data_IF_218383263245
#
_entry.id   IF_218383263245
#
_cell.length_a   1.000
_cell.length_b   1.000
_cell.length_c   1.000
_cell.angle_alpha   90.00
_cell.angle_beta   90.00
_cell.angle_gamma   90.00
#
_symmetry.space_group_name_H-M   'P 1'
#
loop_
_entity.id
_entity.type
_entity.pdbx_description
1 polymer ?
#
# COMPACT_ATOMS: atom_id res chain seq x y z
N UNK A 1 -9.53 3.86 -22.05
CA UNK A 1 -8.09 4.21 -21.22
C UNK A 1 -7.48 5.02 -22.52
N UNK A 2 -6.74 6.09 -22.47
CA UNK A 2 -6.50 6.82 -23.21
C UNK A 2 -4.72 6.28 -23.87
N UNK A 3 -4.16 6.44 -24.99
CA UNK A 3 -3.01 6.55 -24.96
C UNK A 3 -2.17 7.74 -24.46
N UNK A 4 -0.90 7.69 -23.26
CA UNK A 4 -0.11 8.48 -22.64
C UNK A 4 0.74 9.25 -24.15
N UNK A 5 0.85 9.11 -25.62
CA UNK A 5 0.84 9.55 -25.91
C UNK A 5 0.12 11.01 -26.90
N UNK A 6 -1.27 10.70 -26.43
CA UNK A 6 -1.86 11.85 -26.91
C UNK A 6 -2.26 12.43 -26.13
N UNK A 7 -1.49 12.54 -25.15
CA UNK A 7 -1.55 14.14 -23.86
C UNK A 7 -1.17 15.10 -24.65
N UNK A 8 -1.76 16.24 -24.49
CA UNK A 8 -1.47 17.40 -24.03
C UNK A 8 -0.81 17.86 -23.43
N UNK A 9 0.53 18.96 -23.59
CA UNK A 9 1.62 19.67 -22.50
C UNK A 9 0.09 19.90 -21.17
N UNK A 10 -1.43 20.66 -21.76
CA UNK A 10 -1.88 20.44 -20.63
C UNK A 10 -2.60 19.65 -19.93
N UNK A 11 -3.07 18.73 -20.19
CA UNK A 11 -3.03 17.16 -19.96
C UNK A 11 -2.36 16.41 -19.23
N UNK A 12 -1.05 16.32 -19.67
CA UNK A 12 0.40 15.51 -18.84
C UNK A 12 0.69 16.71 -17.59
N UNK A 13 0.56 17.87 -17.33
CA UNK A 13 0.06 18.77 -16.30
C UNK A 13 -0.80 18.68 -15.48
N UNK A 14 -1.45 18.46 -15.70
CA UNK A 14 -2.90 17.78 -14.40
C UNK A 14 -3.05 16.63 -14.57
N UNK A 15 -2.25 15.34 -15.01
CA UNK A 15 -1.79 14.35 -14.80
C UNK A 15 -1.12 14.37 -13.59
N UNK A 16 0.14 15.04 -13.57
CA UNK A 16 1.04 15.12 -12.34
C UNK A 16 0.60 15.30 -11.51
N UNK A 17 -0.51 16.77 -11.37
CA UNK A 17 -0.97 16.94 -10.45
C UNK A 17 -1.66 16.16 -9.82
N UNK A 18 -2.50 15.63 -10.39
CA UNK A 18 -3.81 14.56 -9.73
C UNK A 18 -2.71 13.41 -9.24
N UNK A 19 -0.96 12.78 -10.05
CA UNK A 19 -0.51 12.36 -9.62
C UNK A 19 -0.09 12.53 -8.09
N UNK A 20 0.26 13.45 -7.58
CA UNK A 20 0.80 14.10 -6.28
C UNK A 20 -0.18 14.32 -5.75
N UNK A 21 -1.15 14.35 -5.91
CA UNK A 21 -2.22 14.60 -4.81
C UNK A 21 -2.91 13.43 -4.31
N UNK A 22 -3.15 11.96 -5.30
CA UNK A 22 -3.10 10.95 -5.05
C UNK A 22 -2.02 9.99 -4.23
N UNK A 23 -1.07 10.46 -4.46
CA UNK A 23 0.60 9.56 -3.67
C UNK A 23 0.67 10.42 -2.31
N UNK A 24 0.22 11.97 -2.85
CA UNK A 24 0.40 12.39 -0.82
C UNK A 24 -0.66 11.98 0.10
N UNK A 25 -1.89 11.69 -0.32
CA UNK A 25 -2.94 11.13 0.20
C UNK A 25 -2.81 9.56 0.61
N UNK A 26 -2.22 9.06 -0.05
CA UNK A 26 -1.49 7.51 0.13
C UNK A 26 -0.65 7.62 1.24
N UNK A 27 0.55 7.90 1.24
CA UNK A 27 1.60 8.10 2.22
C UNK A 27 0.92 8.85 3.49
N UNK A 28 -0.02 9.71 3.43
CA UNK A 28 -1.12 10.42 4.25
C UNK A 28 -1.52 9.34 5.44
N UNK A 29 -2.34 8.22 4.34
CA UNK A 29 -3.22 6.80 4.78
C UNK A 29 -2.26 5.98 5.38
N UNK A 30 -1.02 5.92 4.83
CA UNK A 30 0.07 4.67 5.48
C UNK A 30 -0.04 5.62 6.27
N UNK A 31 0.92 7.08 6.88
CA UNK A 31 1.20 7.31 8.25
C UNK A 31 0.02 7.04 9.40
N UNK A 32 -0.80 7.07 9.19
CA UNK A 32 -2.02 6.94 9.83
C UNK A 32 -2.16 6.02 10.09
N UNK A 33 -2.12 4.71 9.21
CA UNK A 33 -2.62 3.46 10.25
C UNK A 33 -0.90 2.79 10.65
N UNK A 34 0.21 3.64 10.54
CA UNK A 34 1.25 2.82 11.06
C UNK A 34 1.51 3.58 12.38
N UNK A 35 0.60 4.85 12.83
CA UNK A 35 1.58 5.88 13.79
C UNK A 35 0.76 5.01 15.05
N UNK A 36 0.24 4.15 15.86
CA UNK A 36 0.38 3.39 16.82
C UNK A 36 0.94 2.59 16.97
N UNK A 37 0.99 1.53 16.32
CA UNK A 37 2.08 0.25 16.57
C UNK A 37 3.62 0.89 15.78
N UNK A 38 3.70 1.58 14.86
CA UNK A 38 5.21 2.41 14.30
C UNK A 38 5.26 3.26 14.08
N UNK A 39 5.26 4.41 15.19
CA UNK A 39 5.67 6.07 15.38
C UNK A 39 6.67 5.86 14.34
N UNK A 40 7.87 5.29 14.32
CA UNK A 40 8.91 6.16 13.65
C UNK A 40 8.77 5.88 11.82
N UNK A 41 8.40 4.64 11.59
CA UNK A 41 8.21 4.47 10.66
C UNK A 41 7.05 5.31 9.99
N UNK A 42 5.72 5.85 10.61
CA UNK A 42 4.37 6.69 10.52
C UNK A 42 5.60 8.05 9.85
N UNK A 43 6.44 8.37 10.60
CA UNK A 43 7.13 9.73 10.89
C UNK A 43 7.72 10.33 8.95
N UNK A 44 8.18 9.04 8.75
CA UNK A 44 8.64 9.22 7.09
C UNK A 44 7.51 9.18 6.13
N UNK A 45 6.73 8.43 6.65
CA UNK A 45 5.73 8.78 5.19
C UNK A 45 4.95 9.84 5.89
N UNK A 46 4.82 10.91 6.92
CA UNK A 46 4.30 11.97 6.91
C UNK A 46 5.23 13.05 6.34
N UNK A 47 6.42 12.85 6.62
CA UNK A 47 7.55 13.94 5.80
C UNK A 47 7.46 13.18 3.78
N UNK A 48 7.12 12.41 3.55
CA UNK A 48 6.68 11.85 2.01
C UNK A 48 6.05 12.35 2.01
N UNK A 49 4.82 12.58 2.10
CA UNK A 49 3.55 13.61 2.12
C UNK A 49 3.99 14.88 1.80
N UNK A 50 4.22 15.43 2.76
CA UNK A 50 5.00 16.71 2.85
C UNK A 50 5.61 17.13 1.31
N UNK A 51 6.69 16.32 1.16
CA UNK A 51 7.35 16.42 -0.03
C UNK A 51 6.39 16.58 -1.33
N UNK A 52 5.99 15.56 -1.47
CA UNK A 52 4.50 15.58 -2.40
C UNK A 52 3.49 16.68 -2.59
N UNK A 53 3.70 17.37 -1.52
CA UNK A 53 2.90 18.33 -1.86
C UNK A 53 3.20 19.52 -1.87
N UNK A 54 4.88 19.92 -1.59
CA UNK A 54 5.85 20.78 -2.77
C UNK A 54 5.61 20.75 -4.34
N UNK A 55 5.76 19.37 -4.53
CA UNK A 55 5.61 18.82 -6.13
C UNK A 55 4.11 19.43 -6.48
N UNK A 56 3.72 18.76 -5.46
CA UNK A 56 1.71 19.52 -6.29
C UNK A 56 2.01 21.31 -6.31
N UNK A 57 2.01 21.74 -5.45
CA UNK A 57 2.24 23.15 -5.64
C UNK A 57 3.03 24.17 -6.65
N UNK A 58 4.14 23.18 -6.52
CA UNK A 58 5.42 23.85 -8.14
C UNK A 58 4.45 23.67 -9.60
N UNK A 59 3.84 22.24 -9.45
CA UNK A 59 2.99 21.67 -10.93
C UNK A 59 1.86 23.00 -11.12
N UNK A 60 0.89 23.08 -9.75
CA UNK A 60 -0.05 24.02 -10.02
C UNK A 60 0.14 25.52 -10.80
N UNK A 61 1.68 25.92 -9.78
CA UNK A 61 2.21 27.35 -9.85
C UNK A 61 2.22 27.25 -11.70
N UNK A 62 2.69 26.31 -11.82
CA UNK A 62 3.11 26.37 -13.97
C UNK A 62 2.21 26.23 -14.75
N UNK A 63 1.02 25.45 -14.39
CA UNK A 63 -0.04 24.91 -14.54
C UNK A 63 -0.87 26.25 -14.63
N UNK A 64 -1.26 27.32 -13.59
CA UNK A 64 -1.84 28.58 -13.41
C UNK A 64 -1.41 29.43 -14.39
N UNK A 65 -0.10 29.37 -14.51
CA UNK A 65 1.10 30.30 -15.29
C UNK A 65 0.69 30.37 -16.83
N UNK A 66 0.45 28.94 -17.52
CA UNK A 66 0.60 28.80 -18.84
C UNK A 66 -0.96 28.31 -19.55
N UNK A 67 -1.64 27.49 -18.41
CA UNK A 67 -3.09 27.41 -19.03
C UNK A 67 -4.12 27.83 -17.96
N UNK A 68 -3.83 28.46 -17.16
CA UNK A 68 -5.03 29.55 -16.26
C UNK A 68 -5.55 28.45 -15.34
N UNK A 69 -7.11 28.74 -14.68
CA UNK A 69 -7.51 28.63 -13.40
C UNK A 69 -8.22 26.66 -13.12
N UNK A 70 -8.23 26.65 -14.62
CA UNK A 70 -9.02 25.16 -14.63
C UNK A 70 -7.82 24.42 -15.28
N UNK A 71 -8.10 23.18 -14.20
CA UNK A 71 -7.35 22.01 -14.11
C UNK A 71 -8.38 20.89 -14.48
N UNK A 72 -8.14 20.43 -15.90
CA UNK A 72 -9.01 19.07 -16.13
C UNK A 72 -8.89 18.26 -15.60
N UNK A 73 -9.95 17.53 -14.74
CA UNK A 73 -9.79 15.86 -14.52
C UNK A 73 -9.26 15.13 -15.18
N UNK A 74 -7.85 14.49 -14.98
CA UNK A 74 -7.25 13.24 -15.25
C UNK A 74 -6.76 12.55 -14.09
N UNK A 75 -7.26 11.70 -14.55
CA UNK A 75 -6.65 10.17 -13.45
C UNK A 75 -5.77 8.93 -14.10
N UNK A 76 -4.63 8.88 -13.29
CA UNK A 76 -3.70 7.33 -13.87
C UNK A 76 -4.66 6.26 -14.18
N UNK A 77 -5.64 5.94 -13.71
CA UNK A 77 -6.66 4.62 -14.24
C UNK A 77 -7.16 5.07 -15.80
N UNK A 78 -7.01 6.63 -16.12
CA UNK A 78 -8.02 7.18 -17.35
C UNK A 78 -6.57 6.69 -18.48
N UNK A 79 -5.30 6.74 -18.43
CA UNK A 79 -4.18 6.83 -19.50
C UNK A 79 -3.48 5.14 -19.27
N UNK A 80 -3.12 4.83 -20.37
CA UNK A 80 -2.41 3.31 -20.73
C UNK A 80 -1.02 3.69 -20.25
N UNK A 81 -0.65 2.89 -19.51
CA UNK A 81 1.02 2.70 -18.66
C UNK A 81 0.97 2.86 -17.34
N UNK A 82 -0.08 2.81 -16.28
CA UNK A 82 0.48 3.27 -15.27
C UNK A 82 -0.13 1.53 -14.50
N UNK A 83 0.67 1.30 -13.44
CA UNK A 83 0.24 0.49 -12.78
C UNK A 83 -1.24 -0.16 -12.17
N UNK A 84 -2.21 -0.64 -12.45
CA UNK A 84 -3.35 -0.51 -11.29
C UNK A 84 -2.71 -0.78 -9.86
N UNK A 85 -2.54 -0.28 -9.16
CA UNK A 85 -2.46 -0.21 -7.73
C UNK A 85 -3.43 -1.12 -6.82
N UNK A 86 -3.29 -2.01 -5.69
CA UNK A 86 -4.85 -2.24 -4.83
C UNK A 86 -4.89 -1.11 -3.76
N UNK A 87 -5.90 -0.33 -3.58
CA UNK A 87 -6.31 0.00 -2.28
C UNK A 87 -6.10 -0.05 -0.79
N UNK A 88 -4.87 0.77 -0.42
CA UNK A 88 -4.83 0.79 0.64
C UNK A 88 -5.17 -0.02 1.77
N UNK A 89 -6.63 -0.38 1.92
CA UNK A 89 -7.53 -0.51 3.16
C UNK A 89 -7.42 -1.79 2.31
N UNK A 90 -7.41 -2.60 1.28
CA UNK A 90 -6.95 -4.06 1.34
C UNK A 90 -5.46 -4.32 1.44
N UNK A 91 -4.76 -3.73 1.94
CA UNK A 91 -3.17 -4.27 2.16
C UNK A 91 -3.38 -4.44 3.72
N UNK A 92 -4.62 -4.02 4.74
CA UNK A 92 -4.46 -4.54 5.75
C UNK A 92 -4.52 -5.84 6.57
N UNK A 93 -3.59 -6.13 7.49
CA UNK A 93 -3.12 -5.17 8.47
C UNK A 93 -1.68 -4.98 7.90
N UNK A 94 -1.15 -3.99 8.03
CA UNK A 94 -0.13 -3.12 7.07
C UNK A 94 0.80 -3.67 7.54
N UNK A 95 1.69 -4.77 6.97
CA UNK A 95 3.32 -5.01 7.29
C UNK A 95 3.92 -3.78 6.97
N UNK A 96 4.80 -3.57 7.49
CA UNK A 96 6.53 -2.81 7.10
C UNK A 96 6.72 -3.15 5.72
N UNK A 97 7.25 -3.89 5.78
CA UNK A 97 7.73 -4.56 4.42
C UNK A 97 6.54 -4.19 3.03
N UNK A 98 5.62 -4.62 3.35
CA UNK A 98 4.74 -4.46 2.04
C UNK A 98 5.03 -3.06 1.99
N UNK A 99 4.67 -1.86 2.97
CA UNK A 99 3.92 -0.29 2.85
C UNK A 99 5.43 -0.15 2.28
N UNK A 100 6.98 -0.39 2.45
CA UNK A 100 8.38 0.04 2.02
C UNK A 100 7.84 -0.40 0.56
N UNK A 101 7.99 -1.57 0.08
CA UNK A 101 7.39 -2.20 -0.78
C UNK A 101 6.92 -1.72 -1.91
N UNK A 102 5.57 -1.10 -1.61
CA UNK A 102 4.30 -0.32 -2.34
C UNK A 102 4.84 1.22 -2.27
N UNK A 103 5.59 1.93 -1.60
CA UNK A 103 6.12 3.19 -1.87
C UNK A 103 7.41 3.55 -2.56
N UNK A 104 8.26 2.47 -2.56
CA UNK A 104 9.58 1.91 -4.22
C UNK A 104 8.51 1.63 -5.18
N UNK A 105 7.81 0.89 -5.86
CA UNK A 105 6.74 0.79 -6.47
C UNK A 105 6.45 2.08 -6.95
N UNK A 106 5.62 3.38 -6.36
CA UNK A 106 5.16 4.36 -6.17
C UNK A 106 6.04 5.10 -7.04
N UNK A 107 7.12 5.20 -6.44
CA UNK A 107 8.27 6.21 -6.61
C UNK A 107 9.27 5.94 -7.79
N UNK A 108 9.21 4.67 -7.99
CA UNK A 108 9.77 4.25 -9.70
C UNK A 108 8.88 3.92 -10.68
N UNK A 109 7.62 4.11 -10.16
CA UNK A 109 6.13 4.68 -11.57
C UNK A 109 6.25 6.03 -11.58
N UNK A 110 6.18 7.20 -10.53
CA UNK A 110 5.95 8.56 -10.87
C UNK A 110 7.43 9.03 -11.26
N UNK A 111 8.68 8.60 -10.81
CA UNK A 111 10.12 9.10 -11.82
C UNK A 111 9.98 8.51 -13.34
N UNK A 112 9.46 7.55 -13.62
CA UNK A 112 9.60 7.11 -15.00
C UNK A 112 8.14 7.60 -16.15
N UNK A 113 7.10 8.73 -15.39
CA UNK A 113 5.74 9.09 -15.36
C UNK A 113 6.63 10.40 -16.22
N UNK A 114 7.38 11.19 -15.17
CA UNK A 114 7.88 12.19 -15.05
C UNK A 114 9.36 12.90 -16.33
N UNK A 115 9.78 11.51 -16.37
CA UNK A 115 11.15 11.33 -16.77
C UNK A 115 10.28 11.23 -18.71
N UNK A 116 9.70 10.36 -18.67
CA UNK A 116 8.44 9.91 -20.29
C UNK A 116 7.67 11.54 -20.44
N UNK A 117 7.20 11.90 -19.38
CA UNK A 117 6.61 13.12 -19.41
C UNK A 117 7.18 14.61 -20.05
N UNK A 118 8.48 14.68 -19.86
CA UNK A 118 9.58 15.88 -20.04
C UNK A 118 9.84 15.09 -21.11
N UNK A 119 10.71 14.05 -21.67
CA UNK A 119 10.66 13.80 -23.07
C UNK A 119 9.65 14.20 -24.37
N UNK A 120 8.47 14.30 -23.98
CA UNK A 120 7.30 14.61 -24.79
C UNK A 120 7.12 16.25 -24.82
N UNK A 121 7.52 16.72 -24.07
CA UNK A 121 6.48 18.21 -23.85
C UNK A 121 7.47 18.77 -24.37
N UNK A 122 7.62 20.52 -25.69
CA UNK A 122 8.25 21.26 -26.18
C UNK A 122 8.58 21.93 -25.29
N UNK A 123 7.64 22.93 -24.20
CA UNK A 123 7.84 23.34 -23.68
C UNK A 123 9.28 23.94 -22.78
N UNK A 124 10.34 24.69 -22.84
CA UNK A 124 10.86 24.37 -21.79
C UNK A 124 11.32 24.63 -20.45
N UNK A 125 9.66 25.07 -19.57
CA UNK A 125 9.43 25.52 -18.83
C UNK A 125 9.09 24.08 -17.97
N UNK A 126 8.13 23.35 -19.07
CA UNK A 126 7.48 22.63 -18.38
C UNK A 126 8.15 21.08 -18.30
N UNK A 127 9.09 21.09 -19.50
CA UNK A 127 10.42 20.07 -19.55
C UNK A 127 11.56 20.66 -18.31
N UNK A 128 11.56 21.40 -17.83
CA UNK A 128 12.47 21.97 -16.94
C UNK A 128 11.87 21.03 -15.40
N UNK A 129 10.83 21.60 -15.23
CA UNK A 129 10.17 21.31 -13.73
C UNK A 129 9.71 19.87 -13.92
N UNK A 130 8.98 19.43 -15.06
CA UNK A 130 9.09 17.41 -15.02
C UNK A 130 10.62 16.83 -14.80
N UNK A 131 11.81 17.19 -15.42
CA UNK A 131 12.67 17.14 -15.22
C UNK A 131 13.78 17.18 -14.28
N UNK A 132 13.11 18.09 -13.07
CA UNK A 132 13.80 18.47 -11.95
C UNK A 132 12.86 17.43 -10.90
N UNK A 133 11.51 17.64 -10.97
CA UNK A 133 10.90 16.44 -10.19
C UNK A 133 10.71 15.05 -10.95
N UNK A 134 11.74 14.27 -11.75
CA UNK A 134 11.86 13.11 -12.20
C UNK A 134 13.55 12.95 -11.60
N UNK A 135 14.36 14.08 -11.18
CA UNK A 135 15.25 14.30 -10.35
C UNK A 135 15.52 13.94 -8.97
N UNK A 136 14.21 14.57 -8.47
CA UNK A 136 13.94 14.95 -7.01
C UNK A 136 13.29 13.15 -6.58
N UNK A 137 12.33 12.53 -7.59
CA UNK A 137 12.03 10.93 -6.96
C UNK A 137 13.03 9.97 -7.00
N UNK A 138 14.15 10.20 -7.82
CA UNK A 138 15.27 9.39 -7.98
C UNK A 138 16.26 10.16 -6.36
N UNK A 139 16.10 11.07 -6.35
CA UNK A 139 16.41 11.49 -4.82
C UNK A 139 15.82 11.18 -3.86
N UNK A 140 14.25 10.46 -3.70
CA UNK A 140 13.65 10.51 -2.16
C UNK A 140 13.89 8.83 -2.16
N UNK A 141 14.76 7.73 -2.60
CA UNK A 141 15.06 6.64 -2.19
C UNK A 141 16.25 7.19 -1.37
N UNK A 142 17.12 8.35 -1.95
CA UNK A 142 18.20 8.83 -0.52
C UNK A 142 17.66 9.47 0.42
N UNK A 143 17.11 10.12 0.14
CA UNK A 143 15.49 10.68 1.59
C UNK A 143 15.18 9.82 1.99
N UNK A 144 14.49 8.75 1.77
CA UNK A 144 14.04 8.02 2.55
C UNK A 144 15.13 7.09 3.45
N UNK A 145 16.64 6.43 3.08
CA UNK A 145 17.60 6.15 3.30
C UNK A 145 18.39 7.19 4.67
N UNK A 146 17.69 8.33 4.36
CA UNK A 146 17.96 9.36 5.65
C UNK A 146 17.26 9.54 6.53
N UNK A 147 16.08 9.67 6.44
CA UNK A 147 14.42 9.65 7.08
C UNK A 147 14.43 8.46 8.05
N UNK A 148 15.05 7.23 7.34
CA UNK A 148 15.22 6.27 7.94
C UNK A 148 16.46 6.43 9.10
N UNK A 149 17.37 6.98 9.29
CA UNK A 149 18.57 6.87 9.81
C UNK A 149 18.12 8.22 11.19
N UNK A 150 17.35 9.27 10.37
CA UNK A 150 16.66 10.11 11.44
C UNK A 150 15.98 9.84 12.35
N UNK A 151 14.54 8.86 11.92
CA UNK A 151 13.67 8.60 12.21
C UNK A 151 13.30 7.26 12.83
N UNK A 152 14.03 5.87 12.04
CA UNK A 152 14.51 4.75 12.66
C UNK A 152 16.06 4.04 13.22
N UNK A 153 16.41 5.06 14.36
CA UNK A 153 17.64 4.85 14.69
C UNK A 153 17.40 3.31 15.25
N UNK A 154 18.22 2.56 15.10
CA UNK A 154 18.53 0.50 15.30
C UNK A 154 18.07 0.77 16.55
N UNK A 155 17.53 1.17 17.55
CA UNK A 155 16.74 0.82 19.06
C UNK A 155 15.09 0.97 18.35
N UNK A 156 14.85 2.13 17.47
CA UNK A 156 13.55 1.98 17.52
C UNK A 156 13.33 1.03 16.29
N UNK A 157 14.06 0.75 15.75
CA UNK A 157 14.05 0.17 14.58
C UNK A 157 13.63 -1.96 15.11
N UNK A 158 14.54 -1.53 15.63
CA UNK A 158 14.47 -2.94 16.82
C UNK A 158 12.99 -3.65 17.90
N UNK A 159 12.61 -2.55 18.23
CA UNK A 159 11.31 -2.48 19.14
C UNK A 159 10.36 -2.28 18.15
N UNK A 160 10.31 -2.10 16.22
CA UNK A 160 9.02 -1.81 15.75
C UNK A 160 9.22 -3.39 14.80
N UNK A 161 10.49 -3.31 14.66
CA UNK A 161 10.24 -4.81 14.28
C UNK A 161 10.42 -5.95 15.03
N UNK A 162 9.88 -6.06 16.40
CA UNK A 162 9.73 -6.85 17.47
C UNK A 162 8.12 -6.25 17.81
N UNK A 163 7.63 -5.85 17.84
CA UNK A 163 6.41 -5.51 17.55
C UNK A 163 5.24 -6.08 16.66
N UNK A 164 6.23 -5.89 15.03
CA UNK A 164 5.61 -6.66 14.32
C UNK A 164 5.07 -7.97 14.37
N UNK A 165 6.65 -8.78 14.76
CA UNK A 165 6.45 -9.72 15.33
C UNK A 165 5.14 -10.49 16.11
N UNK A 166 5.19 -9.52 17.15
CA UNK A 166 4.38 -9.93 18.58
C UNK A 166 3.05 -9.84 17.60
N UNK A 167 2.63 -8.63 16.82
CA UNK A 167 1.67 -8.21 16.24
C UNK A 167 1.03 -9.45 14.98
N UNK A 168 2.05 -9.87 14.56
CA UNK A 168 1.60 -11.16 13.30
C UNK A 168 1.78 -12.28 13.92
N UNK A 169 1.82 -13.04 15.34
CA UNK A 169 1.35 -13.72 16.31
C UNK A 169 -0.18 -13.52 16.87
N UNK A 170 -0.15 -12.58 17.42
CA UNK A 170 -1.43 -11.91 18.22
C UNK A 170 -2.63 -12.07 17.53
N UNK A 171 -2.47 -11.75 16.08
CA UNK A 171 -3.69 -11.10 14.70
C UNK A 171 -3.72 -12.30 14.35
N UNK A 172 -2.39 -13.09 13.75
CA UNK A 172 -2.45 -14.22 12.63
C UNK A 172 -2.35 -15.64 12.91
N UNK A 173 -0.96 -15.67 13.67
CA UNK A 173 -1.41 -16.78 14.23
C UNK A 173 -2.57 -17.30 15.90
N UNK A 174 -2.53 -16.25 16.54
CA UNK A 174 -3.34 -17.24 17.66
C UNK A 174 -4.77 -17.02 17.04
N UNK A 175 -5.03 -16.25 16.47
CA UNK A 175 -6.66 -16.69 15.66
C UNK A 175 -6.52 -17.50 14.95
N UNK A 176 -5.54 -18.77 14.51
CA UNK A 176 -5.97 -20.06 13.59
C UNK A 176 -5.50 -20.58 14.50
N UNK A 177 -4.20 -20.95 15.24
CA UNK A 177 -4.63 -21.90 16.28
C UNK A 177 -5.69 -21.91 17.00
N UNK A 178 -6.56 -20.81 17.67
CA UNK A 178 -7.21 -20.80 18.44
C UNK A 178 -8.77 -21.42 17.56
N UNK A 179 -8.89 -21.03 16.37
CA UNK A 179 -9.60 -21.65 15.29
C UNK A 179 -9.92 -23.25 15.01
N UNK A 180 -8.55 -23.79 14.97
CA UNK A 180 -7.99 -25.47 15.27
C UNK A 180 -8.54 -25.92 16.32
N UNK A 181 -8.42 -24.99 17.28
CA UNK A 181 -8.88 -26.08 18.81
C UNK A 181 -10.08 -25.66 18.76
N UNK A 182 -10.72 -24.85 18.60
CA UNK A 182 -12.59 -24.67 18.51
C UNK A 182 -12.93 -25.67 17.71
N UNK A 183 -12.50 -26.12 16.42
CA UNK A 183 -12.41 -27.05 15.43
C UNK A 183 -12.49 -28.49 15.99
N UNK A 184 -11.02 -28.32 16.76
CA UNK A 184 -11.19 -30.14 17.05
C UNK A 184 -11.83 -30.61 18.13
N UNK A 185 -12.21 -29.29 19.45
CA UNK A 185 -13.27 -29.34 20.47
C UNK A 185 -14.59 -29.52 19.89
N UNK A 186 -15.15 -28.78 19.24
CA UNK A 186 -16.35 -28.94 18.46
C UNK A 186 -16.92 -30.39 17.62
N UNK A 187 -15.46 -31.15 17.50
CA UNK A 187 -15.86 -32.39 16.79
C UNK A 187 -15.94 -33.30 17.48
N UNK A 188 -15.22 -33.75 18.99
CA UNK A 188 -16.04 -34.43 19.72
C UNK A 188 -17.38 -34.75 20.40
N UNK A 189 -17.70 -33.59 20.60
CA UNK A 189 -19.65 -33.81 21.00
C UNK A 189 -20.32 -34.70 19.85
N UNK A 190 -20.09 -34.03 18.75
CA UNK A 190 -21.07 -35.42 17.59
C UNK A 190 -20.22 -36.88 17.57
N UNK A 191 -19.61 -36.21 17.07
CA UNK A 191 -18.20 -38.00 17.61
C UNK A 191 -19.05 -39.06 18.57
N UNK A 192 -19.29 -37.99 19.53
CA UNK A 192 -19.65 -39.36 20.97
C UNK A 192 -20.95 -39.33 20.64
N UNK A 193 -21.59 -38.52 20.72
CA UNK A 193 -23.28 -38.64 20.41
C UNK A 193 -23.08 -39.99 19.70
N UNK A 194 -22.35 -39.82 18.07
CA UNK A 194 -23.23 -41.00 17.31
C UNK A 194 -22.42 -41.85 17.59
N UNK A 195 -21.43 -42.24 18.29
CA UNK A 195 -20.66 -43.23 19.17
C UNK A 195 -21.93 -44.15 19.88
N UNK A 196 -22.14 -43.00 21.27
CA UNK A 196 -23.39 -43.74 21.93
C UNK A 196 -24.71 -43.96 21.52
N UNK A 197 -25.19 -43.49 20.66
CA UNK A 197 -26.69 -43.68 19.76
C UNK A 197 -26.40 -44.84 18.98
N UNK A 198 -25.91 -45.28 18.39
CA UNK A 198 -25.12 -46.02 17.40
C UNK A 198 -24.71 -47.56 17.94
N UNK A 199 -24.06 -47.31 18.99
CA UNK A 199 -22.70 -48.55 18.94
C UNK A 199 -22.22 -49.15 17.91
N UNK A 200 -21.95 -48.04 16.89
CA UNK A 200 -21.51 -48.71 15.75
C UNK A 200 -19.79 -47.72 15.64
N UNK A 201 -18.69 -48.13 15.55
CA UNK A 201 -17.61 -47.16 15.67
C UNK A 201 -17.47 -46.37 13.97
N UNK A 202 -17.63 -47.60 12.95
CA UNK A 202 -17.56 -46.72 11.90
C UNK A 202 -18.51 -45.72 11.51
N UNK A 203 -19.90 -45.37 12.27
CA UNK A 203 -20.87 -44.09 11.91
C UNK A 203 -20.29 -42.74 13.14
N UNK A 204 -19.22 -43.45 14.23
CA UNK A 204 -18.82 -42.56 14.71
C UNK A 204 -17.57 -42.23 13.71
N UNK A 205 -16.84 -43.06 13.27
CA UNK A 205 -15.36 -42.74 12.49
C UNK A 205 -16.28 -41.96 11.60
N UNK A 206 -17.58 -41.86 10.43
CA UNK A 206 -17.47 -41.15 9.54
C UNK A 206 -18.56 -39.91 9.89
N UNK A 207 -18.80 -39.39 11.13
CA UNK A 207 -19.13 -38.19 11.69
C UNK A 207 -18.06 -37.12 12.10
N UNK A 208 -16.92 -37.82 12.75
CA UNK A 208 -15.68 -37.62 13.05
C UNK A 208 -15.09 -36.71 11.85
N UNK A 209 -14.72 -37.78 10.59
CA UNK A 209 -14.12 -37.39 9.42
C UNK A 209 -15.01 -36.38 9.01
N UNK A 210 -16.27 -36.24 8.36
CA UNK A 210 -17.15 -35.40 8.18
C UNK A 210 -17.17 -34.00 8.64
N UNK A 211 -17.11 -34.16 9.93
CA UNK A 211 -16.43 -33.07 10.73
C UNK A 211 -15.32 -32.08 11.15
N UNK A 212 -14.33 -32.82 10.73
CA UNK A 212 -12.98 -32.27 10.49
C UNK A 212 -13.15 -31.79 9.35
N UNK A 213 -13.16 -32.46 8.02
CA UNK A 213 -13.33 -31.85 6.54
C UNK A 213 -14.04 -30.54 6.59
N UNK A 214 -15.12 -30.31 7.20
CA UNK A 214 -16.06 -29.46 7.66
C UNK A 214 -15.22 -28.32 8.31
N UNK A 215 -14.91 -28.55 9.12
CA UNK A 215 -13.81 -27.51 10.16
C UNK A 215 -12.68 -27.02 8.98
N UNK A 216 -11.76 -28.08 8.53
CA UNK A 216 -11.04 -27.54 7.28
C UNK A 216 -10.99 -27.19 6.04
N UNK A 217 -12.59 -26.88 5.99
CA UNK A 217 -12.68 -26.11 4.62
C UNK A 217 -13.48 -24.68 5.52
N UNK A 218 -13.71 -24.41 6.33
CA UNK A 218 -14.56 -23.21 7.28
C UNK A 218 -13.68 -22.18 7.47
N UNK A 219 -12.75 -22.75 8.03
CA UNK A 219 -11.11 -22.05 8.33
C UNK A 219 -10.85 -21.23 7.08
#
# INVERSE_FOLDING_TARGET
MRNFSELSEREILALAIANEEEDGRIYGDIAEGLREDYPGTASIFTEMAAEEGEHRRQLIELFQRKFGEHIPLIRRQDVRGFIQRRPIWQLRPLGLDAVRQLAQSMEAETSRFYTRAASRTSDASIRKLLGDLSEAEVQHEHTADRLVKENLPENVRQEEDEAQRRLFVLRVIQPGLAGLMDGSVSTLAPLFAAAFATGRSWDAFLVGLSASVGAGISM
#
